data_IF_729910640242
#
_entry.id   IF_729910640242
#
_cell.length_a   1.000
_cell.length_b   1.000
_cell.length_c   1.000
_cell.angle_alpha   90.00
_cell.angle_beta   90.00
_cell.angle_gamma   90.00
#
_symmetry.space_group_name_H-M   'P 1'
#
loop_
_entity.id
_entity.type
_entity.pdbx_description
1 polymer ?
#
# COMPACT_ATOMS: atom_id res chain seq x y z
N UNK A 1 -16.03 7.80 0.28
CA UNK A 1 -16.98 6.74 0.55
C UNK A 1 -15.74 5.33 0.22
N UNK A 2 -16.21 4.30 1.07
CA UNK A 2 -15.56 2.93 0.58
C UNK A 2 -16.85 1.99 -0.20
N UNK A 3 -15.97 1.70 -1.07
CA UNK A 3 -16.66 0.43 -1.96
C UNK A 3 -15.66 -1.34 -1.80
N UNK A 4 -16.78 -2.01 -1.63
CA UNK A 4 -16.04 -3.44 -2.10
C UNK A 4 -15.60 -3.99 -3.05
N UNK A 5 -15.09 -4.32 -3.74
CA UNK A 5 -15.05 -5.04 -4.98
C UNK A 5 -14.66 -6.21 -5.12
N UNK A 6 -15.13 -7.67 -5.82
CA UNK A 6 -14.16 -8.40 -6.05
C UNK A 6 -13.22 -8.43 -7.32
N UNK A 7 -12.42 -8.82 -7.18
CA UNK A 7 -11.42 -8.63 -7.97
C UNK A 7 -9.71 -8.99 -7.58
N UNK A 8 -8.70 -8.55 -8.51
CA UNK A 8 -7.25 -8.16 -8.25
C UNK A 8 -7.30 -6.78 -8.63
N UNK A 9 -6.97 -5.85 -7.18
CA UNK A 9 -6.18 -4.69 -7.22
C UNK A 9 -5.29 -4.32 -8.38
N UNK A 10 -4.29 -4.96 -8.40
CA UNK A 10 -3.79 -4.53 -9.46
C UNK A 10 -4.46 -4.43 -11.45
N UNK A 11 -5.97 -5.20 -10.83
CA UNK A 11 -6.55 -5.00 -12.11
C UNK A 11 -7.43 -4.20 -12.26
N UNK A 12 -7.99 -3.06 -11.12
CA UNK A 12 -8.96 -1.93 -10.52
C UNK A 12 -9.11 -0.72 -11.35
N UNK A 13 -8.01 -0.43 -12.33
CA UNK A 13 -8.54 0.36 -13.01
C UNK A 13 -8.39 1.68 -12.44
N UNK A 14 -8.62 1.85 -10.82
CA UNK A 14 -8.68 2.65 -10.15
C UNK A 14 -7.24 3.64 -10.76
N UNK A 15 -7.12 5.09 -10.37
CA UNK A 15 -6.32 6.05 -10.56
C UNK A 15 -4.64 5.85 -9.74
N UNK A 16 -5.20 5.50 -8.42
CA UNK A 16 -4.07 5.11 -7.13
C UNK A 16 -4.22 3.78 -6.94
N UNK A 17 -3.26 3.04 -6.73
CA UNK A 17 -3.56 1.81 -6.25
C UNK A 17 -2.24 1.34 -4.93
N UNK A 18 -2.65 1.38 -4.01
CA UNK A 18 -1.75 1.64 -2.96
C UNK A 18 -1.36 0.24 -2.43
N UNK A 19 0.09 0.07 -1.40
CA UNK A 19 0.05 -1.26 -1.09
C UNK A 19 1.57 -0.78 -0.22
N UNK A 20 1.27 -1.68 1.15
CA UNK A 20 2.26 -1.49 2.17
C UNK A 20 3.62 -2.19 1.50
N UNK A 21 4.78 -1.44 2.07
CA UNK A 21 6.17 -1.47 1.82
C UNK A 21 6.81 -1.95 3.07
N UNK A 22 8.15 -2.24 3.11
CA UNK A 22 9.37 -2.21 4.36
C UNK A 22 10.08 -0.90 4.05
N UNK A 23 11.03 -0.57 5.27
CA UNK A 23 11.79 0.23 5.29
C UNK A 23 13.12 -0.54 5.15
N UNK A 24 13.31 -1.62 4.89
CA UNK A 24 14.67 -2.54 4.32
C UNK A 24 14.88 -2.84 2.52
N UNK A 25 14.36 -2.38 2.09
CA UNK A 25 14.76 -2.32 0.41
C UNK A 25 14.65 -3.73 -0.12
N UNK A 26 13.19 -4.66 0.31
CA UNK A 26 12.84 -5.99 -0.07
C UNK A 26 11.16 -5.62 -0.69
N UNK A 27 11.26 -6.10 -1.78
CA UNK A 27 9.73 -6.10 -2.31
C UNK A 27 9.54 -7.13 -3.10
N UNK A 28 9.49 -8.74 -2.18
CA UNK A 28 9.74 -10.02 -2.72
C UNK A 28 8.31 -10.67 -2.89
N UNK A 29 7.47 -10.29 -1.72
CA UNK A 29 6.18 -11.38 -1.24
C UNK A 29 5.19 -10.82 -1.74
N UNK A 30 4.15 -11.55 -1.36
CA UNK A 30 2.85 -10.94 -1.45
C UNK A 30 2.48 -9.91 -2.58
N UNK A 31 1.59 -8.82 -2.47
CA UNK A 31 0.86 -8.10 -3.54
C UNK A 31 2.05 -6.67 -3.73
N UNK A 32 3.16 -6.90 -3.17
CA UNK A 32 4.24 -5.88 -3.53
C UNK A 32 5.38 -7.08 -4.52
N UNK A 33 5.34 -8.01 -4.44
CA UNK A 33 6.04 -8.67 -5.39
C UNK A 33 5.53 -9.21 -6.73
N UNK A 34 3.79 -9.29 -6.78
CA UNK A 34 3.21 -8.90 -7.67
C UNK A 34 3.56 -7.98 -8.51
N UNK A 35 3.39 -6.52 -7.83
CA UNK A 35 3.65 -5.80 -8.35
C UNK A 35 4.59 -5.26 -8.74
N UNK A 36 5.81 -5.78 -8.20
CA UNK A 36 7.03 -5.39 -8.64
C UNK A 36 7.19 -6.06 -10.29
N UNK A 37 6.92 -7.25 -10.31
CA UNK A 37 6.82 -8.23 -11.69
C UNK A 37 5.71 -7.79 -12.37
N UNK A 38 5.08 -6.55 -12.53
CA UNK A 38 3.77 -6.39 -13.50
C UNK A 38 4.25 -4.89 -13.81
N UNK A 39 4.88 -3.98 -12.83
CA UNK A 39 5.79 -2.58 -13.25
C UNK A 39 6.56 -2.39 -12.44
N UNK A 40 7.89 -3.22 -13.21
CA UNK A 40 9.42 -3.22 -12.49
C UNK A 40 9.71 -1.74 -12.11
N UNK A 41 9.26 -0.38 -12.40
CA UNK A 41 9.46 0.81 -12.42
C UNK A 41 8.79 1.35 -10.66
N UNK A 42 8.16 0.60 -10.37
CA UNK A 42 7.50 0.83 -9.20
C UNK A 42 8.82 0.49 -8.00
N UNK A 43 9.78 -0.90 -8.02
CA UNK A 43 10.94 -1.25 -7.66
C UNK A 43 11.86 -0.06 -7.50
N UNK A 44 12.16 0.05 -8.75
CA UNK A 44 12.97 0.64 -9.07
C UNK A 44 13.15 1.42 -7.88
N UNK A 45 12.28 2.69 -8.12
CA UNK A 45 11.84 4.25 -7.42
C UNK A 45 11.71 3.92 -5.97
N UNK A 46 11.13 2.81 -5.39
CA UNK A 46 10.85 1.96 -4.19
C UNK A 46 12.61 1.63 -3.57
N UNK A 47 13.58 1.36 -4.66
CA UNK A 47 14.96 1.03 -4.16
C UNK A 47 15.77 2.18 -3.88
N UNK A 48 15.52 3.02 -5.50
CA UNK A 48 16.06 4.17 -4.70
C UNK A 48 15.97 5.04 -3.62
N UNK A 49 14.97 5.28 -3.33
CA UNK A 49 14.49 5.78 -2.28
C UNK A 49 14.78 5.05 -0.66
N UNK A 50 14.92 3.79 -0.58
CA UNK A 50 15.86 3.07 -0.23
C UNK A 50 17.02 3.48 0.39
N UNK A 51 17.84 3.76 -1.02
CA UNK A 51 19.00 3.89 -0.80
C UNK A 51 19.66 5.29 -0.44
N UNK A 52 18.91 5.90 -0.72
CA UNK A 52 19.00 7.42 -0.43
C UNK A 52 18.54 7.34 1.35
N UNK A 53 17.94 6.64 2.02
CA UNK A 53 17.81 6.74 3.19
C UNK A 53 19.00 5.78 3.80
N UNK A 54 19.35 4.95 3.66
CA UNK A 54 20.50 4.13 3.83
C UNK A 54 21.65 5.23 3.59
N UNK A 55 22.63 5.95 2.50
CA UNK A 55 23.21 6.66 2.88
C UNK A 55 22.72 8.01 3.75
N UNK A 56 21.83 8.36 4.03
CA UNK A 56 21.36 9.78 4.80
C UNK A 56 21.93 8.78 6.66
N UNK A 57 22.20 7.12 6.82
CA UNK A 57 22.01 7.19 7.92
C UNK A 57 23.20 6.55 8.46
N UNK A 58 24.60 6.57 7.01
CA UNK A 58 25.42 6.70 7.09
C UNK A 58 26.44 7.77 8.32
N UNK A 59 27.51 7.13 9.18
CA UNK A 59 27.95 8.34 10.12
C UNK A 59 26.90 9.01 11.20
N UNK A 60 25.82 8.37 11.58
CA UNK A 60 24.66 8.35 12.26
C UNK A 60 24.38 7.49 13.67
N UNK A 61 24.46 7.40 14.72
CA UNK A 61 24.73 6.37 15.21
C UNK A 61 23.78 6.63 15.71
N UNK A 62 22.98 4.92 16.29
CA UNK A 62 21.50 4.35 15.92
C UNK A 62 19.97 4.79 15.25
N UNK A 63 20.73 5.67 13.77
CA UNK A 63 19.49 5.38 13.08
C UNK A 63 19.78 4.87 12.29
N UNK A 64 18.49 4.55 11.49
CA UNK A 64 18.00 3.64 10.46
C UNK A 64 17.42 4.10 9.36
N UNK A 65 17.00 3.72 8.60
CA UNK A 65 16.41 3.38 7.53
C UNK A 65 14.78 3.80 7.46
N UNK A 66 14.38 3.28 8.38
CA UNK A 66 12.90 3.74 9.31
C UNK A 66 12.95 4.94 9.57
N UNK A 67 13.84 5.60 9.98
CA UNK A 67 13.90 6.74 10.51
C UNK A 67 13.49 8.05 9.51
N UNK A 68 13.98 7.85 8.85
CA UNK A 68 13.72 8.67 7.13
C UNK A 68 12.62 7.98 6.65
N UNK A 69 12.36 6.66 6.63
CA UNK A 69 11.53 6.52 5.73
C UNK A 69 9.63 6.25 6.18
N UNK A 70 9.42 5.87 7.81
CA UNK A 70 8.78 5.46 8.37
C UNK A 70 7.36 5.78 8.28
N UNK A 71 6.47 6.19 7.36
CA UNK A 71 5.62 7.25 7.68
C UNK A 71 5.46 7.36 6.11
N UNK A 72 6.02 7.66 5.06
CA UNK A 72 6.11 8.34 4.09
C UNK A 72 5.54 8.08 2.95
N UNK A 73 5.25 8.08 1.86
CA UNK A 73 4.83 7.38 0.64
C UNK A 73 5.82 7.99 -0.73
N UNK A 74 5.80 7.07 -1.33
CA UNK A 74 6.16 7.16 -2.55
C UNK A 74 5.15 7.08 -3.53
N UNK A 75 4.97 7.93 -5.16
CA UNK A 75 3.81 8.00 -5.88
C UNK A 75 4.74 7.63 -7.26
N UNK A 76 4.33 6.59 -7.74
CA UNK A 76 5.05 6.13 -8.79
C UNK A 76 4.00 5.97 -10.12
N UNK A 77 4.23 6.79 -11.53
CA UNK A 77 3.24 6.28 -12.83
C UNK A 77 3.87 4.83 -13.30
N UNK A 78 2.64 4.50 -13.79
CA UNK A 78 2.91 3.15 -14.40
C UNK A 78 2.84 3.27 -15.75
N UNK A 79 1.09 3.94 -15.84
CA UNK A 79 0.50 3.33 -16.97
C UNK A 79 -0.91 4.27 -16.91
N UNK A 80 -1.29 4.15 -18.23
CA UNK A 80 -3.07 4.78 -18.24
C UNK A 80 -3.67 3.57 -18.13
N UNK A 81 -5.29 3.70 -17.66
CA UNK A 81 -5.56 3.04 -17.31
C UNK A 81 -6.72 2.97 -19.03
N UNK A 82 -7.38 2.13 -18.90
CA UNK A 82 -8.48 1.45 -19.92
C UNK A 82 -9.20 2.86 -20.67
N UNK A 83 -9.47 3.74 -19.62
CA UNK A 83 -10.23 5.23 -19.96
C UNK A 83 -9.19 6.46 -20.15
N UNK A 84 -8.48 5.49 -20.59
CA UNK A 84 -7.12 6.81 -20.88
C UNK A 84 -6.39 7.67 -20.09
N UNK A 85 -6.87 7.49 -18.47
CA UNK A 85 -6.46 8.36 -17.38
C UNK A 85 -5.35 7.77 -17.21
N UNK A 86 -4.15 8.79 -15.95
CA UNK A 86 -3.10 7.97 -15.47
C UNK A 86 -3.36 7.65 -14.12
N UNK A 87 -2.72 6.38 -14.31
CA UNK A 87 -2.62 5.12 -13.06
C UNK A 87 -1.01 5.00 -12.18
N UNK A 88 -1.27 5.30 -11.57
CA UNK A 88 -0.08 5.37 -10.13
C UNK A 88 -0.29 4.07 -9.18
N UNK A 89 0.97 3.91 -8.25
CA UNK A 89 0.96 2.93 -7.63
C UNK A 89 1.54 3.96 -6.47
N UNK A 90 1.19 3.68 -5.08
CA UNK A 90 1.31 4.43 -4.06
C UNK A 90 2.15 3.13 -2.97
N UNK A 91 3.62 3.51 -3.04
CA UNK A 91 4.16 2.92 -2.10
C UNK A 91 4.31 3.31 -0.66
N UNK A 92 3.50 2.59 0.50
CA UNK A 92 3.60 3.53 1.82
C UNK A 92 4.46 2.64 2.67
N UNK A 93 5.13 3.55 3.40
CA UNK A 93 6.04 2.89 4.06
C UNK A 93 5.82 2.31 5.31
N UNK A 94 5.01 2.15 5.65
CA UNK A 94 3.95 1.68 6.93
C UNK A 94 4.91 0.46 7.97
N UNK A 95 5.91 0.04 7.39
CA UNK A 95 6.10 -1.32 8.29
C UNK A 95 7.88 -1.21 8.25
N UNK A 96 8.31 -1.20 9.40
CA UNK A 96 10.26 -1.21 9.36
C UNK A 96 10.68 -2.29 8.61
N UNK A 97 10.58 -4.04 9.30
CA UNK A 97 11.25 -4.85 9.21
C UNK A 97 10.05 -5.58 8.63
N UNK A 98 10.12 -7.28 8.37
CA UNK A 98 9.67 -8.04 7.69
C UNK A 98 9.87 -9.00 8.13
N UNK A 99 9.44 -9.88 8.14
CA UNK A 99 9.56 -11.25 9.19
C UNK A 99 8.26 -12.18 8.59
N UNK A 100 8.18 -13.65 9.18
CA UNK A 100 7.38 -14.79 9.61
C UNK A 100 6.83 -15.29 11.01
N UNK A 101 7.28 -14.27 11.89
CA UNK A 101 6.96 -14.49 13.45
C UNK A 101 5.64 -13.87 13.51
N UNK A 102 4.64 -14.52 14.03
CA UNK A 102 3.40 -14.51 13.63
C UNK A 102 3.01 -13.83 15.41
N UNK A 103 4.04 -13.71 15.78
CA UNK A 103 3.68 -12.79 17.35
C UNK A 103 4.44 -11.59 17.51
N UNK A 104 5.14 -11.23 16.16
CA UNK A 104 5.15 -10.04 15.70
C UNK A 104 4.36 -9.31 15.03
N UNK A 105 3.82 -8.27 14.96
CA UNK A 105 3.11 -6.99 14.31
C UNK A 105 4.46 -6.20 13.67
N UNK A 106 4.59 -6.69 12.51
CA UNK A 106 5.18 -5.42 11.60
C UNK A 106 4.87 -4.12 11.00
N UNK A 107 3.44 -4.24 10.74
CA UNK A 107 2.88 -3.18 10.52
C UNK A 107 2.68 -1.76 12.06
N UNK A 108 3.40 -0.71 11.15
CA UNK A 108 2.74 0.30 12.29
C UNK A 108 1.95 0.95 11.53
N UNK A 109 0.86 0.72 12.68
CA UNK A 109 -0.82 1.92 12.96
C UNK A 109 0.12 3.07 12.90
N UNK A 110 0.88 3.75 13.39
CA UNK A 110 1.14 5.25 13.11
C UNK A 110 1.92 5.75 11.79
N UNK A 111 2.56 4.91 11.60
CA UNK A 111 3.30 5.37 9.98
C UNK A 111 2.03 4.90 9.05
N UNK A 112 1.01 4.13 8.89
CA UNK A 112 0.24 3.40 8.28
C UNK A 112 -1.17 4.84 8.23
N UNK A 113 -1.21 5.30 9.19
CA UNK A 113 -2.12 6.54 9.67
C UNK A 113 -0.98 7.76 8.85
N UNK A 114 -0.26 8.15 9.02
CA UNK A 114 0.98 9.61 8.27
C UNK A 114 0.58 9.39 6.95
N UNK A 115 1.11 7.65 6.53
CA UNK A 115 0.48 7.68 4.88
C UNK A 115 -0.55 7.75 4.44
N UNK A 116 -1.70 7.56 5.20
CA UNK A 116 -3.05 7.69 4.83
C UNK A 116 -3.16 9.08 4.36
N UNK A 117 -2.93 9.60 5.63
CA UNK A 117 -2.98 11.55 5.60
C UNK A 117 -2.16 12.03 4.54
N UNK A 118 -0.88 11.68 4.33
CA UNK A 118 -0.29 12.21 3.13
C UNK A 118 -1.35 11.91 1.90
N UNK A 119 -1.81 10.70 1.61
CA UNK A 119 -2.28 10.18 0.58
C UNK A 119 -4.15 11.03 0.31
N UNK A 120 -3.86 11.92 1.53
CA UNK A 120 -5.27 12.33 1.51
C UNK A 120 -5.39 13.59 0.89
N UNK A 121 -3.86 14.17 1.38
CA UNK A 121 -3.60 15.66 0.59
C UNK A 121 -2.56 15.66 -0.48
N UNK A 122 -2.09 14.44 -0.98
CA UNK A 122 -1.70 14.15 -2.66
C UNK A 122 -2.90 13.54 -3.23
N UNK A 123 -3.78 13.19 -3.23
CA UNK A 123 -4.79 12.46 -4.38
C UNK A 123 -5.74 13.41 -4.50
N UNK A 124 -6.06 14.31 -5.61
CA UNK A 124 -7.23 15.04 -6.14
C UNK A 124 -8.52 13.85 -5.58
N UNK A 125 -9.72 15.15 -5.21
CA UNK A 125 -10.81 14.44 -4.53
C UNK A 125 -11.64 13.45 -5.51
N UNK A 126 -11.41 14.05 -6.66
CA UNK A 126 -12.31 13.51 -8.24
C UNK A 126 -11.47 11.76 -8.36
N UNK A 127 -10.60 11.59 -8.13
CA UNK A 127 -9.56 10.18 -8.20
C UNK A 127 -10.14 9.05 -7.45
N UNK A 128 -9.76 8.11 -7.77
CA UNK A 128 -10.21 6.75 -7.10
C UNK A 128 -9.04 6.00 -6.65
N UNK A 129 -9.17 5.78 -5.71
CA UNK A 129 -7.59 4.90 -4.52
C UNK A 129 -8.35 3.52 -4.65
N UNK A 130 -7.45 2.39 -4.79
CA UNK A 130 -7.46 1.20 -4.63
C UNK A 130 -6.93 0.90 -3.17
N UNK A 131 -6.80 -0.32 -2.80
CA UNK A 131 -6.19 -0.83 -1.55
C UNK A 131 -6.63 -2.43 -2.12
N UNK A 132 -5.90 -2.98 -1.34
CA UNK A 132 -5.96 -4.59 -1.28
C UNK A 132 -6.91 -4.67 0.20
N UNK A 133 -7.80 -5.94 0.18
CA UNK A 133 -8.44 -6.01 1.25
C UNK A 133 -7.05 -6.71 2.19
N UNK A 134 -7.01 -6.77 3.59
CA UNK A 134 -6.49 -6.72 4.72
C UNK A 134 -4.97 -6.49 4.07
N UNK A 135 -4.25 -5.25 3.59
CA UNK A 135 -3.41 -4.66 3.72
C UNK A 135 -2.53 -4.47 5.06
N UNK A 136 -1.20 -4.83 4.68
CA UNK A 136 -0.69 -4.60 6.49
C UNK A 136 -1.16 -6.13 7.03
N UNK A 137 -2.22 -7.04 7.11
CA UNK A 137 -2.46 -7.67 8.21
C UNK A 137 -1.86 -9.46 7.51
N UNK A 138 -1.24 -9.49 6.00
CA UNK A 138 -0.31 -10.82 6.09
C UNK A 138 0.39 -10.84 6.91
N UNK A 139 1.60 -10.76 6.00
CA UNK A 139 2.89 -10.83 7.22
C UNK A 139 3.08 -9.89 7.85
N UNK A 140 2.62 -8.48 7.84
CA UNK A 140 2.77 -7.47 8.64
C UNK A 140 2.04 -7.91 9.79
N UNK A 141 0.94 -8.63 10.13
CA UNK A 141 0.24 -9.36 11.34
C UNK A 141 -0.45 -7.91 11.74
N UNK A 142 -1.10 -7.00 11.12
CA UNK A 142 -2.16 -5.72 11.56
C UNK A 142 -3.62 -6.50 11.37
N UNK A 143 -4.22 -5.74 12.23
CA UNK A 143 -5.86 -6.41 12.06
C UNK A 143 -6.42 -5.70 11.24
N UNK A 144 -7.46 -6.28 10.62
CA UNK A 144 -8.03 -6.24 9.48
C UNK A 144 -9.11 -4.36 9.70
N UNK A 145 -9.85 -4.77 11.03
CA UNK A 145 -10.88 -4.00 11.61
C UNK A 145 -10.30 -2.56 11.69
N UNK A 146 -8.67 -2.49 12.45
CA UNK A 146 -8.13 -1.24 12.74
C UNK A 146 -7.81 -0.59 11.49
N UNK A 147 -7.06 -1.02 10.15
CA UNK A 147 -6.81 -0.25 9.45
C UNK A 147 -7.89 -0.15 8.36
N UNK A 148 -8.99 -0.92 8.20
CA UNK A 148 -10.02 -0.43 7.76
C UNK A 148 -10.82 0.75 7.97
N UNK A 149 -11.07 0.77 9.26
CA UNK A 149 -11.44 1.53 10.57
C UNK A 149 -10.72 2.98 9.93
N UNK A 150 -9.58 2.88 9.91
CA UNK A 150 -8.19 4.36 9.81
C UNK A 150 -8.54 5.06 7.92
N UNK A 151 -8.87 3.89 6.87
CA UNK A 151 -8.97 4.27 5.53
C UNK A 151 -10.00 5.04 5.88
N UNK A 152 -11.42 4.15 5.91
CA UNK A 152 -12.77 5.22 6.28
C UNK A 152 -12.45 6.44 6.53
N UNK A 153 -12.14 6.65 7.82
CA UNK A 153 -11.72 7.71 8.66
C UNK A 153 -11.04 8.78 8.11
N UNK A 154 -9.72 8.54 7.46
CA UNK A 154 -8.62 9.59 7.12
C UNK A 154 -9.46 9.44 5.65
N UNK A 155 -9.85 8.82 4.70
CA UNK A 155 -10.19 8.97 3.29
C UNK A 155 -11.61 9.05 2.78
N UNK A 156 -12.54 9.51 4.25
CA UNK A 156 -14.17 10.11 4.48
C UNK A 156 -14.53 10.95 2.94
N UNK A 157 -13.41 11.61 2.12
CA UNK A 157 -13.84 12.79 1.14
C UNK A 157 -13.30 12.01 0.02
N UNK A 158 -12.65 10.94 -0.06
CA UNK A 158 -12.23 10.28 -1.58
C UNK A 158 -13.07 9.36 -1.94
N UNK A 159 -13.00 8.75 -3.30
CA UNK A 159 -13.48 7.54 -3.77
C UNK A 159 -12.53 6.46 -3.43
N UNK A 160 -13.07 5.12 -2.38
CA UNK A 160 -11.99 4.53 -2.30
C UNK A 160 -12.60 2.90 -2.20
N UNK A 161 -11.79 2.13 -2.88
CA UNK A 161 -12.00 1.28 -3.53
C UNK A 161 -11.56 -0.04 -2.50
N UNK A 162 -12.18 -1.30 -1.91
CA UNK A 162 -10.74 -2.02 -1.17
C UNK A 162 -11.66 -3.50 -2.28
N UNK A 163 -10.38 -4.19 -2.98
CA UNK A 163 -10.36 -4.99 -3.59
C UNK A 163 -10.13 -6.47 -2.59
N UNK A 164 -10.86 -7.68 -3.12
CA UNK A 164 -10.44 -8.64 -2.20
C UNK A 164 -11.22 -9.91 -2.83
N UNK A 165 -9.88 -10.49 -3.44
CA UNK A 165 -9.75 -11.81 -4.34
C UNK A 165 -10.98 -12.68 -4.04
N UNK A 166 -11.21 -13.34 -2.88
CA UNK A 166 -11.98 -14.41 -2.24
C UNK A 166 -13.51 -13.68 -2.38
N UNK A 167 -13.27 -12.59 -2.55
CA UNK A 167 -15.50 -12.49 -2.56
C UNK A 167 -15.97 -13.24 -3.79
N UNK A 168 -15.06 -13.48 -4.99
CA UNK A 168 -15.49 -14.20 -5.90
C UNK A 168 -16.20 -15.97 -5.56
N UNK A 169 -16.37 -16.17 -4.42
CA UNK A 169 -17.11 -17.25 -4.05
C UNK A 169 -18.24 -17.03 -3.55
N UNK A 170 -18.31 -15.97 -2.58
CA UNK A 170 -19.93 -15.55 -1.98
C UNK A 170 -20.52 -15.00 -3.09
N UNK A 171 -20.45 -14.50 -3.94
CA UNK A 171 -21.22 -14.47 -5.24
C UNK A 171 -21.44 -15.52 -6.03
N UNK A 172 -21.27 -16.91 -6.12
CA UNK A 172 -21.51 -17.74 -6.25
C UNK A 172 -22.52 -18.80 -5.81
N UNK A 173 -22.68 -18.47 -4.60
CA UNK A 173 -23.31 -19.75 -3.71
C UNK A 173 -24.87 -19.02 -3.59
N UNK A 174 -24.85 -17.45 -3.88
CA UNK A 174 -26.20 -17.08 -3.53
C UNK A 174 -27.10 -16.54 -4.87
N UNK A 175 -26.13 -17.51 -6.24
CA UNK A 175 -27.37 -17.72 -7.30
C UNK A 175 -27.60 -19.08 -7.64
N UNK A 176 -27.83 -19.66 -6.79
CA UNK A 176 -28.55 -21.05 -6.79
C UNK A 176 -29.58 -21.42 -5.72
#
# INVERSE_FOLDING_TARGET
MIHYKSGDVLASGCNYICHQVNCRGKMASGIAGQIREKWPVVYNKYHEKYVEAYNWCQGRDSVTPADYLLGDIEVVYVQNNDEGKYQYVINMFSQDAYGYDDNTRYTSYDAFAECLYKIRNHVPKDRTIAFPWGIGCGLGNGHWNIIEKMIETILEDHEVYIYAQWMKHINKENKE
#
